data_IF_853740141397
#
_entry.id   IF_853740141397
#
_cell.length_a   1.000
_cell.length_b   1.000
_cell.length_c   1.000
_cell.angle_alpha   90.00
_cell.angle_beta   90.00
_cell.angle_gamma   90.00
#
_symmetry.space_group_name_H-M   'P 1'
#
loop_
_entity.id
_entity.type
_entity.pdbx_description
1 polymer ?
#
# COMPACT_ATOMS: atom_id res chain seq x y z
N UNK A 1 23.35 17.18 21.70
CA UNK A 1 22.08 18.00 22.34
C UNK A 1 21.21 17.98 21.26
N UNK A 2 20.24 17.02 20.56
CA UNK A 2 19.42 15.79 21.59
C UNK A 2 18.78 15.03 20.67
N UNK A 3 19.77 13.77 20.90
CA UNK A 3 19.45 12.65 20.14
C UNK A 3 18.16 11.69 20.78
N UNK A 4 17.77 12.45 21.48
CA UNK A 4 16.60 12.92 22.62
C UNK A 4 14.76 12.87 22.05
N UNK A 5 15.35 14.08 20.96
CA UNK A 5 14.44 14.72 20.50
C UNK A 5 14.13 13.63 19.18
N UNK A 6 14.78 12.83 18.79
CA UNK A 6 14.52 12.27 17.14
C UNK A 6 13.69 11.24 17.30
N UNK A 7 13.06 10.81 18.68
CA UNK A 7 12.60 9.27 18.37
C UNK A 7 11.19 9.32 18.31
N UNK A 8 10.31 10.32 17.82
CA UNK A 8 8.47 10.31 17.70
C UNK A 8 8.21 11.54 16.88
N UNK A 9 9.28 12.20 15.87
CA UNK A 9 8.64 12.84 15.47
C UNK A 9 7.97 13.40 13.91
N UNK A 10 6.30 12.18 13.70
CA UNK A 10 6.17 12.35 12.33
C UNK A 10 5.98 13.74 12.37
N UNK A 11 5.97 14.26 11.10
CA UNK A 11 5.96 15.20 9.95
C UNK A 11 4.49 15.05 9.08
N UNK A 12 3.93 16.73 8.85
CA UNK A 12 2.65 16.53 8.02
C UNK A 12 3.52 16.92 7.28
N UNK A 13 2.17 16.93 6.19
CA UNK A 13 2.13 17.83 4.57
C UNK A 13 0.63 17.60 4.16
N UNK A 14 -0.12 18.74 3.84
CA UNK A 14 -1.08 19.22 3.24
C UNK A 14 -1.58 18.36 1.53
N UNK A 15 -1.54 17.55 1.42
CA UNK A 15 -2.00 16.76 0.08
C UNK A 15 -3.04 16.37 -0.48
N UNK A 16 -3.66 17.38 -1.57
CA UNK A 16 -4.99 16.99 -2.46
C UNK A 16 -6.62 16.94 -1.42
N UNK A 17 -5.82 17.79 0.27
CA UNK A 17 -7.13 17.67 0.96
C UNK A 17 -7.36 16.73 2.21
N UNK A 18 -6.05 16.28 2.27
CA UNK A 18 -5.74 15.52 3.27
C UNK A 18 -4.14 15.66 4.16
N UNK A 19 -4.41 15.61 5.18
CA UNK A 19 -3.08 15.70 6.10
C UNK A 19 -2.28 14.78 5.91
N UNK A 20 -0.97 14.50 5.42
CA UNK A 20 -0.60 13.57 4.98
C UNK A 20 0.35 13.17 6.44
N UNK A 21 0.56 12.26 7.20
CA UNK A 21 2.04 11.70 8.34
C UNK A 21 2.82 11.46 7.35
N UNK A 22 4.20 11.84 7.84
CA UNK A 22 5.78 11.13 7.23
C UNK A 22 6.83 11.40 7.89
N UNK A 23 8.05 10.32 7.70
CA UNK A 23 8.89 10.39 8.57
C UNK A 23 10.16 10.58 7.54
N UNK A 24 10.17 10.86 6.04
CA UNK A 24 11.72 10.71 5.32
C UNK A 24 10.37 11.88 3.88
N UNK A 25 11.04 12.95 4.19
CA UNK A 25 10.95 14.09 3.06
C UNK A 25 11.04 13.60 1.37
N UNK A 26 11.98 12.44 1.44
CA UNK A 26 12.08 11.41 -0.02
C UNK A 26 10.65 10.59 -0.57
N UNK A 27 10.59 9.84 0.70
CA UNK A 27 9.44 8.58 0.66
C UNK A 27 8.38 9.20 0.43
N UNK A 28 7.93 10.85 0.95
CA UNK A 28 6.84 11.58 1.02
C UNK A 28 6.76 11.70 -0.45
N UNK A 29 7.90 12.64 -0.99
CA UNK A 29 7.20 13.04 -2.79
C UNK A 29 7.82 12.24 -3.60
N UNK A 30 9.01 11.19 -3.31
CA UNK A 30 8.45 9.67 -4.26
C UNK A 30 7.30 8.84 -3.78
N UNK A 31 6.74 8.87 -3.07
CA UNK A 31 5.51 7.39 -2.73
C UNK A 31 4.62 7.92 -2.19
N UNK A 32 4.09 8.61 -1.13
CA UNK A 32 3.18 8.58 -0.25
C UNK A 32 2.08 9.75 -1.16
N UNK A 33 2.58 10.91 -1.75
CA UNK A 33 2.10 11.93 -2.42
C UNK A 33 1.66 11.52 -3.48
N UNK A 34 2.66 10.84 -4.57
CA UNK A 34 1.76 10.56 -5.70
C UNK A 34 0.36 9.27 -5.30
N UNK A 35 0.63 8.63 -4.83
CA UNK A 35 -0.68 7.55 -4.22
C UNK A 35 -1.23 7.87 -3.83
N UNK A 36 -1.40 9.10 -2.62
CA UNK A 36 -2.67 10.20 -2.11
C UNK A 36 -3.58 10.64 -3.63
N UNK A 37 -2.78 11.14 -4.20
CA UNK A 37 -2.88 11.76 -5.85
C UNK A 37 -3.84 11.55 -6.63
N UNK A 38 -2.85 9.86 -6.63
CA UNK A 38 -3.86 8.87 -7.52
C UNK A 38 -4.72 8.17 -6.84
N UNK A 39 -4.93 8.24 -5.64
CA UNK A 39 -6.20 7.67 -5.39
C UNK A 39 -7.04 8.26 -4.48
N UNK A 40 -7.33 9.46 -5.13
CA UNK A 40 -8.51 10.86 -4.92
C UNK A 40 -9.36 10.71 -5.73
N UNK A 41 -9.44 9.46 -6.50
CA UNK A 41 -10.49 9.16 -7.38
C UNK A 41 -11.37 8.84 -7.54
N UNK A 42 -12.57 8.95 -7.69
CA UNK A 42 -13.94 7.78 -7.59
C UNK A 42 -13.57 6.46 -7.02
N UNK A 43 -13.24 6.46 -8.69
CA UNK A 43 -13.06 4.66 -9.06
C UNK A 43 -11.92 3.64 -7.53
N UNK A 44 -11.32 4.84 -6.95
CA UNK A 44 -9.99 4.30 -6.08
C UNK A 44 -10.54 5.01 -4.55
N UNK A 45 -11.51 5.16 -4.53
CA UNK A 45 -12.03 5.46 -2.76
C UNK A 45 -12.21 4.45 -1.57
N UNK A 46 -11.93 3.29 -2.21
CA UNK A 46 -11.92 2.02 -1.08
C UNK A 46 -10.71 2.16 -0.79
N UNK A 47 -10.19 2.04 -1.65
CA UNK A 47 -7.87 1.99 -1.68
C UNK A 47 -7.92 3.28 -1.14
N UNK A 48 -8.08 4.87 -1.69
CA UNK A 48 -7.85 5.85 -0.95
C UNK A 48 -8.14 6.00 0.62
N UNK A 49 -9.60 5.52 1.21
CA UNK A 49 -9.80 5.29 2.39
C UNK A 49 -8.94 4.30 3.71
N UNK A 50 -8.58 3.02 2.90
CA UNK A 50 -7.91 2.14 3.47
C UNK A 50 -6.10 3.01 3.35
N UNK A 51 -5.27 3.64 2.64
CA UNK A 51 -4.38 4.18 2.64
C UNK A 51 -4.06 5.36 3.40
N UNK A 52 -5.17 6.12 4.09
CA UNK A 52 -5.15 7.25 4.72
C UNK A 52 -5.57 6.83 6.01
N UNK A 53 -6.25 5.42 6.49
CA UNK A 53 -6.35 4.53 7.64
C UNK A 53 -5.23 4.45 7.79
N UNK A 54 -4.25 3.49 6.69
CA UNK A 54 -2.81 3.02 7.03
C UNK A 54 -1.89 4.07 7.92
N UNK A 55 -1.87 5.46 7.42
CA UNK A 55 -1.27 6.76 8.16
C UNK A 55 -1.69 7.06 9.24
N UNK A 56 -2.72 7.05 9.78
CA UNK A 56 -2.84 7.45 10.94
C UNK A 56 -3.22 6.70 11.50
N UNK A 57 -2.62 5.66 11.90
CA UNK A 57 -2.13 4.19 12.04
C UNK A 57 -1.34 4.05 12.45
N UNK A 58 -0.14 4.64 11.56
CA UNK A 58 0.98 4.96 12.30
C UNK A 58 1.28 6.13 13.00
N UNK A 59 0.60 7.47 13.10
CA UNK A 59 0.59 8.31 13.86
C UNK A 59 -0.45 7.72 15.21
N UNK A 60 -1.04 6.93 15.34
CA UNK A 60 -1.69 6.41 16.79
C UNK A 60 -0.86 5.50 17.37
N UNK A 61 0.14 4.89 16.83
CA UNK A 61 0.91 3.81 17.08
C UNK A 61 0.22 2.27 17.39
N UNK A 62 -0.60 2.22 15.94
CA UNK A 62 -0.80 0.91 15.94
C UNK A 62 -0.02 0.49 14.64
N UNK A 63 0.60 -0.09 14.49
CA UNK A 63 1.62 -0.67 13.72
C UNK A 63 1.09 -1.81 12.61
N UNK A 64 0.32 -3.00 13.79
CA UNK A 64 -0.38 -3.84 13.32
C UNK A 64 -1.79 -3.76 12.04
N UNK A 65 -2.16 -2.48 12.83
CA UNK A 65 -3.72 -2.09 12.03
C UNK A 65 -3.11 -1.08 10.36
N UNK A 66 -1.68 -0.06 10.70
CA UNK A 66 -1.48 0.41 9.70
C UNK A 66 -1.01 -0.57 8.83
N UNK A 67 -0.15 -1.98 9.16
CA UNK A 67 0.43 -2.84 7.97
C UNK A 67 -1.17 -3.35 7.07
N UNK A 68 -2.18 -3.76 8.10
CA UNK A 68 -3.26 -4.06 7.44
C UNK A 68 -3.87 -3.62 6.16
N UNK A 69 -4.09 -2.20 6.74
CA UNK A 69 -5.08 -0.81 6.37
C UNK A 69 -4.08 -0.86 4.60
N UNK A 70 -2.61 -0.49 4.76
CA UNK A 70 -1.66 -0.43 3.81
C UNK A 70 -1.67 -1.90 3.29
N UNK A 71 -2.17 -3.02 3.43
CA UNK A 71 -2.36 -4.36 2.45
C UNK A 71 -3.71 -3.97 1.80
N UNK A 72 -4.68 -3.75 2.74
CA UNK A 72 -6.18 -3.38 2.13
C UNK A 72 -6.34 -2.52 1.11
N UNK A 73 -5.40 -1.29 1.46
CA UNK A 73 -5.24 -0.09 -0.18
C UNK A 73 -4.90 -0.72 -1.54
N UNK A 74 -3.30 -1.32 -1.38
CA UNK A 74 -3.63 -2.28 -2.74
C UNK A 74 -4.32 -3.77 -2.90
N UNK A 75 -4.59 -4.06 -2.68
CA UNK A 75 -5.93 -4.67 -2.65
C UNK A 75 -7.59 -4.23 -3.29
N UNK A 76 -7.78 -2.93 -2.86
CA UNK A 76 -8.95 -2.14 -3.41
C UNK A 76 -8.58 -1.53 -4.81
N UNK A 77 -6.91 -1.04 -4.55
CA UNK A 77 -6.40 -0.67 -5.96
C UNK A 77 -6.81 -1.95 -7.05
N UNK A 78 -6.31 -3.17 -6.74
CA UNK A 78 -6.37 -4.15 -7.89
C UNK A 78 -7.74 -4.30 -8.50
N UNK A 79 -8.45 -4.31 -7.80
CA UNK A 79 -9.99 -4.75 -7.92
C UNK A 79 -10.57 -3.31 -8.50
N UNK A 80 -10.19 -2.50 -7.97
CA UNK A 80 -10.64 -1.17 -8.67
C UNK A 80 -9.93 -1.19 -10.08
N UNK A 81 -9.07 -1.39 -10.41
CA UNK A 81 -7.96 -2.12 -12.18
C UNK A 81 -8.38 -3.54 -12.26
N UNK A 82 -9.79 -3.89 -11.53
CA UNK A 82 -10.45 -5.03 -12.58
C UNK A 82 -10.16 -6.30 -12.12
N UNK A 83 -9.06 -6.69 -11.42
CA UNK A 83 -8.50 -7.84 -10.97
C UNK A 83 -9.44 -8.98 -10.13
N UNK A 84 -9.26 -9.80 -10.35
CA UNK A 84 -10.26 -10.72 -9.41
C UNK A 84 -9.75 -11.88 -8.48
N UNK A 85 -10.42 -11.85 -7.54
CA UNK A 85 -9.63 -12.69 -6.62
C UNK A 85 -10.38 -12.48 -4.90
N UNK A 86 -10.16 -13.23 -3.75
CA UNK A 86 -10.68 -13.15 -2.55
C UNK A 86 -9.68 -12.27 -1.18
N UNK A 87 -8.09 -12.34 -2.22
CA UNK A 87 -6.87 -12.34 -1.00
C UNK A 87 -6.16 -11.01 -2.25
N UNK A 88 -5.15 -10.81 -1.68
CA UNK A 88 -4.12 -10.38 -2.69
C UNK A 88 -3.29 -11.15 -3.25
N UNK A 89 -3.01 -12.79 -3.17
CA UNK A 89 -2.34 -13.52 -3.59
C UNK A 89 -2.74 -13.69 -5.43
N UNK A 90 -3.88 -13.85 -5.10
CA UNK A 90 -5.11 -14.17 -6.28
C UNK A 90 -5.07 -13.17 -7.09
N UNK A 91 -5.38 -11.90 -6.12
CA UNK A 91 -5.75 -10.67 -7.30
C UNK A 91 -4.02 -10.25 -8.35
N UNK A 92 -2.95 -10.54 -7.18
CA UNK A 92 -1.27 -10.83 -8.39
C UNK A 92 -1.37 -11.03 -9.13
N UNK A 93 -2.08 -12.55 -9.19
CA UNK A 93 -1.77 -13.29 -10.17
C UNK A 93 -3.12 -13.25 -11.09
N UNK A 94 -3.57 -12.79 -11.62
CA UNK A 94 -4.96 -12.06 -11.97
C UNK A 94 -3.88 -10.71 -12.73
N UNK A 95 -3.44 -9.85 -11.99
CA UNK A 95 -2.75 -8.57 -12.71
C UNK A 95 -2.20 -9.29 -13.19
N UNK A 96 -1.40 -10.15 -13.23
CA UNK A 96 -0.04 -11.24 -14.40
C UNK A 96 -1.28 -11.19 -15.90
N UNK A 97 -2.34 -12.12 -15.53
CA UNK A 97 -2.91 -12.77 -16.77
C UNK A 97 -3.27 -11.28 -17.61
N UNK A 98 -3.67 -10.35 -16.79
CA UNK A 98 -4.49 -8.77 -17.58
C UNK A 98 -3.27 -8.41 -17.79
N UNK A 99 -1.66 -8.73 -17.72
CA UNK A 99 -0.80 -7.64 -18.18
C UNK A 99 -0.57 -6.50 -17.59
N UNK A 100 -1.22 -6.36 -16.57
CA UNK A 100 -0.67 -5.33 -15.61
C UNK A 100 0.78 -5.63 -15.18
N UNK A 101 1.21 -6.62 -15.22
CA UNK A 101 2.69 -7.02 -14.33
C UNK A 101 2.93 -7.51 -16.09
N UNK A 102 4.15 -7.00 -16.47
CA UNK A 102 4.95 -6.68 -17.69
C UNK A 102 5.64 -9.26 -17.37
N UNK A 103 5.84 -9.74 -18.79
CA UNK A 103 6.18 -11.22 -18.37
C UNK A 103 7.34 -11.17 -18.20
N UNK A 104 8.32 -10.07 -18.32
CA UNK A 104 9.70 -9.98 -17.02
C UNK A 104 9.72 -10.25 -15.42
N UNK A 105 8.26 -9.56 -15.26
CA UNK A 105 7.78 -9.46 -13.81
C UNK A 105 7.46 -10.40 -13.03
N UNK A 106 8.00 -11.40 -13.71
CA UNK A 106 7.35 -13.04 -12.37
C UNK A 106 8.06 -12.52 -11.60
N UNK A 107 9.53 -12.21 -11.21
CA UNK A 107 9.89 -12.44 -9.95
C UNK A 107 10.17 -11.19 -8.95
N UNK A 108 9.50 -9.78 -10.01
CA UNK A 108 8.54 -9.01 -8.88
C UNK A 108 7.16 -9.44 -8.37
N UNK A 109 6.62 -10.23 -9.04
CA UNK A 109 4.90 -10.42 -8.78
C UNK A 109 5.32 -11.45 -7.67
N UNK A 110 6.23 -12.14 -8.03
CA UNK A 110 6.64 -13.44 -6.34
C UNK A 110 6.76 -12.81 -5.17
N UNK A 111 8.11 -11.62 -5.79
CA UNK A 111 8.49 -10.77 -4.58
C UNK A 111 7.40 -10.26 -3.69
N UNK A 112 6.77 -9.24 -4.35
CA UNK A 112 5.18 -8.99 -3.94
C UNK A 112 5.18 -9.54 -3.09
N UNK A 113 4.23 -11.19 -3.79
CA UNK A 113 3.74 -11.94 -2.73
C UNK A 113 4.02 -12.49 -1.87
N UNK A 114 5.44 -12.70 -1.65
CA UNK A 114 5.98 -12.76 -0.28
C UNK A 114 6.17 -12.12 0.60
N UNK A 115 6.44 -10.77 0.34
CA UNK A 115 5.90 -9.59 1.16
C UNK A 115 4.42 -9.45 2.27
N UNK A 116 3.64 -9.81 0.98
CA UNK A 116 2.22 -9.65 1.69
C UNK A 116 2.07 -10.48 2.34
N UNK A 117 2.60 -11.96 1.91
CA UNK A 117 2.32 -13.30 2.74
C UNK A 117 3.42 -13.15 4.10
N UNK A 118 4.51 -12.29 4.16
CA UNK A 118 5.49 -11.55 5.39
C UNK A 118 4.30 -10.84 6.18
N UNK A 119 3.74 -9.89 5.45
CA UNK A 119 2.89 -8.75 6.40
C UNK A 119 1.57 -9.00 6.94
N UNK A 120 1.05 -10.35 5.93
CA UNK A 120 -0.46 -11.49 6.35
C UNK A 120 0.48 -12.07 7.99
N UNK A 121 1.42 -12.55 7.85
CA UNK A 121 2.29 -13.77 8.72
C UNK A 121 2.90 -12.73 10.21
N UNK A 122 2.76 -11.62 9.90
CA UNK A 122 3.14 -10.87 10.74
C UNK A 122 2.19 -10.27 11.41
N UNK A 123 0.52 -10.36 10.82
CA UNK A 123 -0.20 -9.60 11.82
C UNK A 123 -1.05 -11.28 12.32
N UNK A 124 -0.64 -12.77 11.77
CA UNK A 124 -1.44 -13.81 12.52
C UNK A 124 -0.44 -14.19 13.19
N UNK A 125 1.03 -14.33 13.28
CA UNK A 125 1.86 -15.25 14.19
C UNK A 125 1.80 -14.02 15.62
N UNK A 126 1.64 -13.03 15.46
CA UNK A 126 1.74 -11.57 16.22
C UNK A 126 0.26 -11.50 17.33
N UNK A 127 -1.02 -11.77 16.49
CA UNK A 127 -2.36 -11.80 16.47
C UNK A 127 -2.88 -12.72 17.66
N UNK A 128 -2.18 -13.98 17.59
CA UNK A 128 -3.22 -15.22 18.49
C UNK A 128 -2.81 -14.70 19.96
N UNK A 129 -3.68 -14.06 20.94
CA UNK A 129 -4.12 -13.72 22.36
C UNK A 129 -3.44 -12.76 23.26
N UNK A 130 -4.28 -11.78 23.21
CA UNK A 130 -3.86 -11.26 24.72
C UNK A 130 -2.66 -10.14 24.68
N UNK A 131 -1.32 -10.47 23.87
CA UNK A 131 -0.56 -9.47 24.05
C UNK A 131 0.62 -8.70 22.91
N UNK A 132 0.26 -7.34 22.73
CA UNK A 132 1.02 -6.48 21.83
C UNK A 132 1.88 -7.27 20.87
N UNK A 133 0.74 -6.61 19.86
CA UNK A 133 1.62 -7.18 17.91
C UNK A 133 3.35 -6.57 18.59
N UNK A 134 4.01 -7.61 18.17
CA UNK A 134 5.56 -7.24 18.26
C UNK A 134 6.21 -6.02 16.98
N UNK A 135 4.75 -5.89 15.63
CA UNK A 135 4.78 -5.07 14.59
C UNK A 135 5.54 -3.73 15.31
N UNK A 136 6.53 -3.49 14.55
CA UNK A 136 6.83 -1.74 14.59
C UNK A 136 6.14 -0.78 13.99
N UNK A 137 6.68 0.64 14.18
CA UNK A 137 6.28 1.79 13.46
C UNK A 137 6.80 1.01 12.05
N UNK A 138 8.47 0.89 12.57
CA UNK A 138 9.56 0.58 11.11
C UNK A 138 8.51 -0.15 9.95
N UNK A 139 8.12 -1.19 10.38
CA UNK A 139 7.82 -2.06 9.45
C UNK A 139 6.01 -1.59 8.91
N UNK A 140 5.65 -0.72 9.54
CA UNK A 140 4.08 -0.20 9.63
C UNK A 140 4.19 0.97 8.06
N UNK A 141 5.74 1.57 8.43
CA UNK A 141 6.10 2.39 7.26
C UNK A 141 7.05 1.69 6.28
N UNK A 142 7.53 0.74 6.39
CA UNK A 142 7.56 -0.36 5.72
C UNK A 142 6.91 -0.66 4.41
N UNK A 143 5.94 -1.73 5.11
CA UNK A 143 4.46 -1.53 4.24
C UNK A 143 3.77 -0.71 3.93
N UNK A 144 3.45 0.86 3.91
CA UNK A 144 3.26 2.03 3.57
C UNK A 144 4.07 2.45 2.49
N UNK A 145 5.39 2.42 2.57
CA UNK A 145 5.78 2.89 1.46
C UNK A 145 6.22 1.74 0.18
N UNK A 146 5.87 0.50 0.49
CA UNK A 146 6.15 -1.00 -0.68
C UNK A 146 4.54 -1.07 -1.14
N UNK A 147 3.65 -0.87 -0.77
CA UNK A 147 1.91 -0.96 -1.08
C UNK A 147 2.03 0.45 -2.08
N UNK A 148 2.33 1.78 -1.43
CA UNK A 148 2.35 3.07 -1.90
C UNK A 148 3.01 3.22 -3.71
N UNK A 149 4.31 2.86 -3.19
CA UNK A 149 5.13 2.21 -4.54
C UNK A 149 4.31 1.38 -5.57
N UNK A 150 3.79 0.57 -5.29
CA UNK A 150 2.93 -0.39 -6.47
C UNK A 150 1.77 0.29 -6.80
N UNK A 151 0.96 0.92 -5.85
CA UNK A 151 -0.13 1.30 -5.69
C UNK A 151 0.10 2.35 -7.31
N UNK A 152 1.14 3.29 -7.26
CA UNK A 152 1.66 3.91 -8.08
C UNK A 152 1.96 3.75 -9.46
N UNK A 153 3.52 2.65 -9.02
CA UNK A 153 3.46 1.93 -10.70
C UNK A 153 2.17 1.04 -11.22
N UNK A 154 1.11 0.53 -10.49
CA UNK A 154 -0.07 -0.20 -10.77
C UNK A 154 -0.85 0.84 -12.03
N UNK A 155 -0.74 1.78 -10.89
CA UNK A 155 -2.64 2.77 -11.11
C UNK A 155 -1.81 4.40 -12.15
N UNK A 156 -0.34 4.34 -12.22
CA UNK A 156 -0.28 5.48 -13.31
C UNK A 156 -0.05 5.20 -14.78
N UNK A 157 -0.40 4.05 -15.03
CA UNK A 157 -0.25 3.63 -16.61
C UNK A 157 -1.48 4.44 -16.78
N UNK A 158 -1.97 4.78 -17.74
CA UNK A 158 -3.37 5.43 -18.18
C UNK A 158 -3.28 4.66 -20.09
N UNK A 159 -2.77 3.91 -19.60
CA UNK A 159 -1.88 2.60 -21.09
C UNK A 159 -2.71 1.36 -20.91
N UNK A 160 -2.44 0.95 -19.81
CA UNK A 160 -2.58 -0.89 -19.99
C UNK A 160 -4.20 -0.74 -19.50
N UNK A 161 -5.01 -0.29 -18.93
CA UNK A 161 -6.17 -0.52 -19.19
C UNK A 161 -6.53 -0.35 -20.07
N UNK A 162 -6.63 0.89 -20.99
CA UNK A 162 -6.87 1.07 -21.99
C UNK A 162 -6.69 -0.06 -23.17
N UNK A 163 -5.76 -0.59 -23.25
CA UNK A 163 -5.22 -1.69 -23.91
C UNK A 163 -5.90 -2.99 -23.73
N UNK A 164 -6.50 -3.09 -21.93
CA UNK A 164 -7.49 -4.39 -22.17
C UNK A 164 -8.76 -4.04 -22.87
N UNK A 165 -9.35 -2.97 -22.57
CA UNK A 165 -10.54 -2.59 -23.03
C UNK A 165 -10.49 -2.39 -24.80
N UNK A 166 -10.04 -2.54 -25.45
CA UNK A 166 -9.28 -2.10 -26.95
C UNK A 166 -9.42 -3.96 -27.47
N UNK A 167 -9.13 -5.18 -26.20
CA UNK A 167 -8.74 -6.47 -26.81
C UNK A 167 -10.24 -7.20 -26.61
N UNK A 168 -11.04 -7.00 -25.92
CA UNK A 168 -12.30 -7.11 -25.65
C UNK A 168 -13.51 -6.90 -26.48
N UNK A 169 -13.21 -6.22 -27.66
CA UNK A 169 -14.19 -5.63 -28.50
C UNK A 169 -13.57 -6.32 -30.04
#
# INVERSE_FOLDING_TARGET
MNDILREHRVAYKFVDGDLVPFKSDELLQEVVEPAVRLLVSREFSGAQAAYLAALEEIVNGEPGNAITDAGTALQETLQALGCEGGALGPLIKDAKKRGLLAGHDQNLAAGVTKFLDWASADRSELGDSHNHSHATLDDAWLMVHVAGALIVRLAAEPTRAAAIEKRSR
#
